data_IF_979998217145
#
_entry.id   IF_979998217145
#
_cell.length_a   1.000
_cell.length_b   1.000
_cell.length_c   1.000
_cell.angle_alpha   90.00
_cell.angle_beta   90.00
_cell.angle_gamma   90.00
#
_symmetry.space_group_name_H-M   'P 1'
#
loop_
_entity.id
_entity.type
_entity.pdbx_description
1 polymer ?
#
# COMPACT_ATOMS: atom_id res chain seq x y z
N UNK A 1 83.95 -22.51 -7.50
CA UNK A 1 84.62 -23.07 -8.88
C UNK A 1 85.53 -24.08 -8.00
N UNK A 2 84.49 -25.32 -7.82
CA UNK A 2 85.11 -26.49 -7.77
C UNK A 2 83.86 -27.72 -7.29
N UNK A 3 84.08 -29.29 -8.74
CA UNK A 3 82.76 -28.88 -9.41
C UNK A 3 82.37 -31.18 -8.69
N UNK A 4 81.47 -31.27 -9.79
CA UNK A 4 81.07 -32.46 -10.16
C UNK A 4 79.74 -33.12 -8.80
N UNK A 5 78.72 -34.25 -8.88
CA UNK A 5 78.14 -34.72 -10.26
C UNK A 5 77.83 -36.23 -10.14
N UNK A 6 76.72 -36.66 -10.56
CA UNK A 6 75.93 -37.70 -10.59
C UNK A 6 75.53 -38.71 -9.27
N UNK A 7 74.01 -39.52 -9.55
CA UNK A 7 73.05 -38.83 -10.39
C UNK A 7 72.55 -40.75 -9.88
N UNK A 8 70.67 -40.59 -9.70
CA UNK A 8 69.94 -41.82 -10.04
C UNK A 8 68.65 -41.48 -10.30
N UNK A 9 68.12 -41.87 -11.17
CA UNK A 9 66.92 -41.57 -11.68
C UNK A 9 66.04 -43.03 -11.27
N UNK A 10 64.57 -42.72 -10.35
CA UNK A 10 63.51 -43.90 -10.93
C UNK A 10 61.53 -43.10 -11.13
N UNK A 11 61.51 -43.37 -11.72
CA UNK A 11 60.13 -43.05 -11.97
C UNK A 11 59.47 -44.01 -12.14
N UNK A 12 58.01 -43.77 -11.31
CA UNK A 12 56.96 -44.41 -11.79
C UNK A 12 55.93 -43.65 -11.35
N UNK A 13 55.22 -43.32 -12.44
CA UNK A 13 53.49 -43.00 -12.47
C UNK A 13 52.76 -44.04 -12.09
N UNK A 14 51.30 -43.37 -11.40
CA UNK A 14 50.29 -43.27 -11.94
C UNK A 14 49.38 -42.89 -11.37
N UNK A 15 48.02 -42.25 -11.14
CA UNK A 15 46.67 -41.57 -10.72
C UNK A 15 46.92 -41.45 -9.32
N UNK A 16 46.08 -40.30 -9.21
CA UNK A 16 44.69 -40.37 -8.21
C UNK A 16 44.30 -39.34 -7.65
N UNK A 17 43.43 -38.30 -7.84
CA UNK A 17 42.36 -37.66 -6.66
C UNK A 17 43.16 -36.79 -5.40
N UNK A 18 42.58 -35.58 -5.80
CA UNK A 18 41.75 -34.77 -5.37
C UNK A 18 41.88 -33.16 -5.19
N UNK A 19 41.20 -32.84 -6.07
CA UNK A 19 41.16 -30.64 -5.87
C UNK A 19 41.06 -30.65 -4.15
N UNK A 20 41.78 -30.27 -3.54
CA UNK A 20 41.77 -29.42 -2.08
C UNK A 20 40.65 -28.58 -2.37
N UNK A 21 39.65 -29.17 -1.59
CA UNK A 21 38.41 -28.17 -1.76
C UNK A 21 38.65 -27.25 -0.59
N UNK A 22 38.25 -25.87 -1.56
CA UNK A 22 37.52 -24.49 -0.54
C UNK A 22 36.65 -25.19 0.81
N UNK A 23 37.05 -24.42 1.81
CA UNK A 23 35.94 -24.68 3.02
C UNK A 23 34.98 -24.66 2.62
N UNK A 24 33.79 -25.38 2.52
CA UNK A 24 32.55 -25.13 2.80
C UNK A 24 31.94 -24.22 3.93
N UNK A 25 31.60 -23.19 3.42
CA UNK A 25 31.32 -22.45 4.78
C UNK A 25 30.10 -23.07 5.24
N UNK A 26 30.41 -23.70 7.01
CA UNK A 26 30.07 -23.69 8.09
C UNK A 26 28.99 -23.71 8.11
N UNK A 27 27.45 -23.36 7.84
CA UNK A 27 25.90 -22.77 8.39
C UNK A 27 26.41 -22.85 10.10
N UNK A 28 26.08 -22.00 10.61
CA UNK A 28 26.41 -21.83 11.75
C UNK A 28 25.05 -22.25 12.32
N UNK A 29 24.53 -23.33 13.50
CA UNK A 29 23.53 -24.33 13.50
C UNK A 29 22.33 -23.62 13.95
N UNK A 30 22.25 -22.38 13.98
CA UNK A 30 21.33 -20.76 14.44
C UNK A 30 20.59 -20.47 12.80
N UNK A 31 21.08 -20.89 11.87
CA UNK A 31 20.61 -19.89 10.96
C UNK A 31 19.32 -20.60 9.90
N UNK A 32 18.41 -20.47 9.99
CA UNK A 32 17.32 -20.72 9.45
C UNK A 32 16.89 -20.01 8.00
N UNK A 33 16.64 -20.96 6.97
CA UNK A 33 15.78 -20.42 5.96
C UNK A 33 14.99 -20.81 5.39
N UNK A 34 13.68 -19.54 5.10
CA UNK A 34 12.08 -19.70 4.70
C UNK A 34 11.97 -19.09 3.10
N UNK A 35 11.10 -19.73 2.49
CA UNK A 35 10.26 -19.17 1.47
C UNK A 35 9.78 -18.58 1.52
N UNK A 36 9.56 -17.28 0.77
CA UNK A 36 8.13 -16.41 1.70
C UNK A 36 7.38 -16.25 0.38
N UNK A 37 5.92 -16.18 0.15
CA UNK A 37 4.83 -15.23 -0.57
C UNK A 37 4.90 -13.62 -0.35
N UNK A 38 5.09 -13.28 0.83
CA UNK A 38 5.09 -12.07 1.40
C UNK A 38 5.69 -12.15 2.85
N UNK A 39 5.81 -10.66 3.45
CA UNK A 39 6.28 -10.46 4.67
C UNK A 39 5.99 -10.99 5.97
N UNK A 40 5.11 -12.06 5.83
CA UNK A 40 4.54 -12.80 7.39
C UNK A 40 4.22 -14.66 6.74
N UNK A 41 4.47 -14.76 5.30
CA UNK A 41 3.54 -15.86 4.71
C UNK A 41 4.55 -16.56 4.24
N UNK A 42 4.52 -18.46 4.81
CA UNK A 42 5.53 -19.40 4.00
C UNK A 42 5.29 -19.20 2.62
N UNK A 43 5.59 -19.35 2.07
CA UNK A 43 5.53 -20.24 0.88
C UNK A 43 5.22 -21.97 0.82
N UNK A 44 3.94 -22.17 -0.09
CA UNK A 44 3.96 -23.55 0.02
C UNK A 44 5.20 -24.57 -0.45
N UNK A 45 5.51 -24.10 -1.91
CA UNK A 45 7.00 -24.61 -2.31
C UNK A 45 7.77 -23.25 -2.99
N UNK A 46 9.33 -23.89 -3.15
CA UNK A 46 9.86 -23.07 -3.68
C UNK A 46 9.93 -21.76 -4.88
N UNK A 47 9.02 -23.09 -5.80
CA UNK A 47 8.70 -21.73 -7.08
C UNK A 47 7.69 -20.93 -6.83
N UNK A 48 6.34 -20.79 -5.70
CA UNK A 48 5.71 -19.94 -5.13
C UNK A 48 6.79 -18.99 -4.91
N UNK A 49 7.45 -18.88 -3.71
CA UNK A 49 8.32 -18.09 -3.14
C UNK A 49 8.42 -16.75 -4.41
N UNK A 50 8.57 -15.51 -3.63
CA UNK A 50 8.47 -14.16 -4.14
C UNK A 50 10.34 -13.71 -3.44
N UNK A 51 10.54 -14.55 -2.32
CA UNK A 51 11.79 -13.72 -1.67
C UNK A 51 12.66 -14.91 -1.04
N UNK A 52 13.18 -15.27 -0.24
CA UNK A 52 13.99 -15.81 0.85
C UNK A 52 14.27 -15.21 1.68
N UNK A 53 14.22 -15.83 2.75
CA UNK A 53 14.47 -14.78 4.48
C UNK A 53 15.37 -15.84 5.34
N UNK A 54 16.53 -15.01 5.48
CA UNK A 54 17.38 -15.75 6.25
C UNK A 54 17.00 -14.91 8.18
N UNK A 55 16.98 -15.94 9.05
CA UNK A 55 16.97 -15.62 10.39
C UNK A 55 17.87 -16.38 11.08
N UNK A 56 18.59 -15.33 11.60
CA UNK A 56 19.62 -15.75 11.95
C UNK A 56 19.96 -15.58 13.10
N UNK A 57 20.02 -16.13 14.64
CA UNK A 57 20.14 -15.66 15.74
C UNK A 57 21.51 -15.53 16.31
N UNK A 58 21.38 -14.13 16.96
CA UNK A 58 22.42 -13.14 17.21
C UNK A 58 22.80 -13.50 18.92
N UNK A 59 23.95 -13.54 19.75
CA UNK A 59 24.17 -13.45 21.40
C UNK A 59 23.57 -13.01 21.94
N UNK A 60 23.38 -11.78 21.38
CA UNK A 60 22.01 -10.34 22.07
C UNK A 60 20.46 -11.35 22.00
N UNK A 61 20.38 -11.86 21.72
CA UNK A 61 18.77 -12.83 22.29
C UNK A 61 18.40 -12.47 21.18
N UNK A 62 18.54 -11.50 20.11
CA UNK A 62 17.35 -11.15 18.81
C UNK A 62 18.39 -11.70 17.59
N UNK A 63 17.23 -11.49 16.44
CA UNK A 63 17.03 -12.52 15.31
C UNK A 63 17.80 -11.58 14.41
N UNK A 64 19.12 -11.31 13.64
CA UNK A 64 19.43 -10.55 12.31
C UNK A 64 18.33 -11.65 11.65
N UNK A 65 17.55 -10.56 10.48
CA UNK A 65 16.94 -11.07 9.62
C UNK A 65 17.45 -10.23 8.25
N UNK A 66 17.74 -11.51 7.00
CA UNK A 66 18.10 -10.48 5.88
C UNK A 66 17.07 -11.52 4.59
N UNK A 67 16.38 -10.61 4.19
CA UNK A 67 15.22 -11.36 3.00
C UNK A 67 16.73 -10.98 1.46
N UNK A 68 16.16 -12.22 0.70
CA UNK A 68 16.89 -12.11 -0.76
C UNK A 68 15.86 -12.22 -1.91
N UNK A 69 16.13 -11.34 -2.80
CA UNK A 69 15.40 -11.44 -4.18
C UNK A 69 16.08 -12.73 -4.05
N UNK A 70 14.88 -13.29 -5.11
CA UNK A 70 15.05 -14.79 -6.12
C UNK A 70 16.65 -15.09 -6.82
N UNK A 71 17.02 -13.97 -7.40
CA UNK A 71 18.66 -14.06 -8.13
C UNK A 71 19.50 -13.55 -6.73
N UNK A 72 19.50 -14.02 -5.54
CA UNK A 72 20.52 -13.87 -4.62
C UNK A 72 20.87 -12.56 -4.28
N UNK A 73 20.37 -11.45 -4.93
CA UNK A 73 20.80 -9.96 -4.31
C UNK A 73 19.68 -9.54 -3.00
N UNK A 74 20.76 -8.76 -2.08
CA UNK A 74 20.09 -8.26 -0.76
C UNK A 74 18.64 -8.05 -1.00
N UNK A 75 17.71 -8.30 -0.06
CA UNK A 75 16.31 -7.23 -0.46
C UNK A 75 16.19 -6.75 1.31
N UNK A 76 16.32 -6.91 1.85
CA UNK A 76 16.52 -6.36 3.36
C UNK A 76 17.28 -7.15 4.50
N UNK A 77 17.29 -5.80 5.44
CA UNK A 77 18.27 -6.37 6.67
C UNK A 77 17.46 -5.58 8.10
N UNK A 78 17.23 -6.50 9.03
CA UNK A 78 16.87 -6.09 10.11
C UNK A 78 17.28 -6.67 11.30
N UNK A 79 17.14 -6.22 12.60
CA UNK A 79 17.19 -6.90 13.77
C UNK A 79 15.69 -7.19 14.35
N UNK A 80 15.38 -8.13 15.00
CA UNK A 80 13.99 -8.21 15.67
C UNK A 80 14.49 -9.08 16.70
N UNK A 81 13.54 -9.16 17.47
CA UNK A 81 13.40 -10.01 19.26
C UNK A 81 12.31 -11.41 19.00
N UNK A 82 11.73 -11.29 17.71
CA UNK A 82 10.62 -12.64 17.29
C UNK A 82 10.97 -13.56 16.58
N UNK A 83 10.86 -14.78 16.69
CA UNK A 83 11.12 -15.97 15.66
C UNK A 83 10.25 -16.41 15.28
N UNK A 84 9.51 -15.98 14.52
CA UNK A 84 8.34 -16.44 14.04
C UNK A 84 8.48 -15.47 12.77
N UNK A 85 7.40 -15.44 11.50
CA UNK A 85 7.46 -14.80 10.62
C UNK A 85 6.96 -13.80 10.09
N UNK A 86 6.06 -13.24 11.19
CA UNK A 86 5.26 -11.91 11.83
C UNK A 86 6.65 -11.27 12.58
N UNK A 87 7.46 -10.53 11.93
CA UNK A 87 8.97 -10.06 12.72
C UNK A 87 8.65 -8.97 13.06
N UNK A 88 7.51 -7.78 12.50
CA UNK A 88 7.54 -6.88 12.40
C UNK A 88 7.01 -5.95 13.80
N UNK A 89 6.42 -6.47 14.84
CA UNK A 89 6.06 -5.77 15.79
C UNK A 89 7.48 -5.86 17.04
N UNK A 90 8.09 -6.86 16.92
CA UNK A 90 9.63 -7.44 17.19
C UNK A 90 10.85 -6.33 17.05
N UNK A 91 10.61 -5.64 15.77
CA UNK A 91 11.46 -4.65 14.64
C UNK A 91 12.27 -3.84 15.58
N UNK A 92 13.65 -3.84 16.28
CA UNK A 92 14.53 -2.80 16.98
C UNK A 92 15.63 -2.01 16.46
N UNK A 93 15.72 -0.93 16.34
CA UNK A 93 16.99 -1.00 15.31
C UNK A 93 16.61 -0.51 13.76
N UNK A 94 17.98 -0.18 12.82
CA UNK A 94 17.92 -0.37 11.56
C UNK A 94 17.10 -1.38 10.99
N UNK A 95 16.48 -1.24 9.95
CA UNK A 95 15.65 -1.62 8.86
C UNK A 95 16.06 -0.76 7.59
N UNK A 96 16.60 -1.41 6.75
CA UNK A 96 17.46 -1.28 5.65
C UNK A 96 16.50 -1.86 4.18
N UNK A 97 15.52 -1.44 2.97
CA UNK A 97 15.57 -2.19 2.38
C UNK A 97 16.46 -2.08 0.92
N UNK A 98 16.18 -2.43 -0.20
CA UNK A 98 17.33 -2.78 -0.90
C UNK A 98 17.01 -2.90 -2.41
N UNK A 99 16.94 -2.24 -4.07
CA UNK A 99 16.47 -2.52 -4.95
C UNK A 99 17.25 -3.73 -5.39
N UNK A 100 16.42 -4.49 -6.39
CA UNK A 100 17.36 -5.83 -7.13
C UNK A 100 18.24 -5.41 -7.55
N UNK A 101 18.79 -4.33 -8.15
CA UNK A 101 19.63 -3.84 -8.23
C UNK A 101 21.27 -3.79 -7.26
N UNK A 102 20.47 -3.88 -6.18
CA UNK A 102 21.69 -3.52 -4.79
C UNK A 102 21.72 -2.05 -4.14
N UNK A 103 21.22 -1.13 -4.68
CA UNK A 103 20.73 -0.44 -4.30
C UNK A 103 19.77 -0.33 -3.07
N UNK A 104 20.57 1.30 -2.36
CA UNK A 104 19.12 1.27 -1.09
C UNK A 104 17.84 1.68 -1.68
N UNK A 105 17.04 1.48 -1.22
CA UNK A 105 15.42 1.64 -1.46
C UNK A 105 14.95 2.25 -0.50
N UNK A 106 15.53 1.72 0.71
CA UNK A 106 14.82 2.73 2.18
C UNK A 106 15.82 2.46 2.93
N UNK A 107 15.56 3.59 4.15
CA UNK A 107 16.40 3.07 5.53
C UNK A 107 15.70 3.83 6.45
N UNK A 108 15.62 2.90 7.69
CA UNK A 108 13.78 2.78 8.60
C UNK A 108 15.03 3.17 10.09
N UNK A 109 14.67 3.64 11.68
CA UNK A 109 14.80 3.48 12.42
C UNK A 109 13.43 2.89 13.02
N UNK A 110 13.50 1.66 14.17
CA UNK A 110 12.64 1.16 14.34
C UNK A 110 12.49 1.09 16.33
N UNK A 111 11.90 1.46 16.80
CA UNK A 111 11.77 1.30 18.38
C UNK A 111 10.58 0.62 18.89
N UNK A 112 10.70 -0.99 19.42
CA UNK A 112 10.03 -1.81 19.74
C UNK A 112 8.60 -1.98 18.49
N UNK A 113 8.90 -2.30 17.39
CA UNK A 113 7.96 -2.28 15.84
C UNK A 113 7.35 -0.81 15.54
N UNK A 114 7.64 -0.08 16.31
CA UNK A 114 7.27 0.95 15.75
C UNK A 114 8.49 2.47 14.74
N UNK A 115 7.59 2.98 13.74
CA UNK A 115 9.16 3.88 12.96
C UNK A 115 9.45 4.65 13.90
N UNK A 116 10.64 5.46 14.03
CA UNK A 116 11.17 6.61 14.78
C UNK A 116 12.29 7.48 14.08
N UNK A 117 12.19 8.88 14.27
CA UNK A 117 13.30 9.64 13.69
C UNK A 117 12.85 9.95 11.97
N UNK A 118 13.74 10.11 11.32
CA UNK A 118 13.94 10.18 9.68
C UNK A 118 14.17 8.67 9.29
N UNK A 119 13.14 8.95 7.76
CA UNK A 119 12.96 7.43 7.27
C UNK A 119 13.60 8.38 5.77
N UNK A 120 14.75 7.62 5.21
CA UNK A 120 14.90 7.83 4.08
C UNK A 120 14.78 6.98 2.57
N UNK A 121 14.28 7.55 1.80
CA UNK A 121 13.98 6.60 0.64
C UNK A 121 14.46 7.30 -0.46
N UNK A 122 14.97 6.37 -1.31
CA UNK A 122 15.82 6.79 -2.27
C UNK A 122 15.11 6.04 -3.70
N UNK A 123 15.80 6.88 -4.75
CA UNK A 123 15.11 6.16 -6.40
C UNK A 123 15.79 4.88 -6.41
N UNK A 124 15.80 3.85 -7.73
CA UNK A 124 16.57 3.31 -7.87
C UNK A 124 17.76 3.28 -8.49
N UNK A 125 18.22 4.13 -9.30
CA UNK A 125 19.43 4.90 -9.87
C UNK A 125 20.49 5.07 -8.27
N UNK A 126 19.87 5.07 -6.88
CA UNK A 126 20.59 5.26 -5.87
C UNK A 126 20.35 6.28 -5.39
N UNK A 127 20.01 7.97 -6.06
CA UNK A 127 19.78 9.39 -5.50
C UNK A 127 18.45 9.13 -4.49
N UNK A 128 19.00 10.19 -3.31
CA UNK A 128 18.01 10.50 -2.84
C UNK A 128 16.64 10.66 -3.31
N UNK A 129 15.56 10.46 -2.83
CA UNK A 129 14.10 10.65 -3.24
C UNK A 129 13.75 11.63 -1.96
N UNK A 130 13.60 11.11 -0.72
CA UNK A 130 12.99 11.45 0.55
C UNK A 130 13.26 11.47 1.71
N UNK A 131 12.76 12.65 2.82
CA UNK A 131 13.60 12.10 4.03
C UNK A 131 11.76 12.42 4.72
N UNK A 132 11.41 11.73 5.36
CA UNK A 132 10.21 12.31 6.61
C UNK A 132 10.53 11.62 7.74
N UNK A 133 10.10 12.65 8.43
CA UNK A 133 10.34 12.18 10.08
C UNK A 133 8.64 11.96 10.39
N UNK A 134 9.00 10.11 11.43
CA UNK A 134 8.39 10.20 12.05
C UNK A 134 8.14 10.22 13.70
N UNK A 135 7.09 11.17 14.07
CA UNK A 135 7.28 11.68 15.43
C UNK A 135 6.01 10.89 16.06
N UNK A 136 5.49 10.90 17.10
CA UNK A 136 4.58 10.70 17.95
C UNK A 136 2.90 12.21 17.37
N UNK A 137 3.46 13.10 16.71
CA UNK A 137 2.60 13.90 16.25
C UNK A 137 2.31 13.98 14.60
N UNK A 138 2.77 12.12 14.33
CA UNK A 138 2.76 12.11 12.74
C UNK A 138 3.84 12.07 11.54
N UNK A 139 4.01 12.17 10.62
CA UNK A 139 4.74 12.19 9.73
C UNK A 139 5.05 13.28 9.19
N UNK A 140 5.19 13.88 9.11
CA UNK A 140 6.23 15.25 8.22
C UNK A 140 7.14 15.06 7.18
N UNK A 141 7.13 15.78 5.84
CA UNK A 141 7.79 16.01 5.03
C UNK A 141 9.14 16.60 5.20
N UNK A 142 10.07 16.44 5.22
CA UNK A 142 10.97 17.70 5.34
C UNK A 142 12.48 17.85 4.12
N UNK A 143 12.18 17.02 3.27
CA UNK A 143 13.11 16.93 2.02
C UNK A 143 12.60 16.21 0.59
N UNK A 144 11.81 16.88 -0.27
CA UNK A 144 11.72 16.23 -1.48
C UNK A 144 12.34 16.27 -2.86
N UNK A 145 12.80 15.21 -3.17
CA UNK A 145 13.79 15.30 -4.63
C UNK A 145 13.42 14.77 -6.02
N UNK A 146 12.97 15.27 -7.24
CA UNK A 146 13.00 14.24 -8.21
C UNK A 146 13.92 13.78 -8.71
N UNK A 147 13.88 12.54 -9.35
CA UNK A 147 14.78 11.64 -10.03
C UNK A 147 16.01 11.73 -10.94
N UNK A 148 15.88 13.55 -11.31
CA UNK A 148 17.27 13.92 -11.59
C UNK A 148 18.02 14.88 -10.41
N UNK A 149 17.37 14.74 -9.27
CA UNK A 149 18.13 15.56 -7.92
C UNK A 149 17.78 16.85 -7.54
N UNK A 150 16.37 17.49 -8.51
CA UNK A 150 16.28 19.08 -8.30
C UNK A 150 15.51 18.73 -6.63
N UNK A 151 16.03 19.87 -5.87
CA UNK A 151 14.75 19.74 -4.58
C UNK A 151 13.58 20.50 -4.73
N UNK A 152 12.55 20.01 -4.46
CA UNK A 152 11.06 20.73 -4.82
C UNK A 152 10.26 20.31 -3.43
N UNK A 153 11.10 19.76 -2.12
CA UNK A 153 10.69 20.11 -0.83
C UNK A 153 12.02 20.54 -0.10
N UNK A 154 12.38 21.86 0.28
CA UNK A 154 13.62 21.93 1.69
C UNK A 154 13.07 22.44 3.18
N UNK A 155 13.31 21.82 3.73
CA UNK A 155 13.03 22.06 5.11
C UNK A 155 11.50 21.78 5.56
N UNK A 156 10.63 21.18 4.83
CA UNK A 156 9.56 20.66 4.59
C UNK A 156 8.31 21.78 4.42
N UNK A 157 8.99 22.55 3.17
CA UNK A 157 8.39 23.51 2.18
C UNK A 157 8.56 23.39 1.23
N UNK A 158 7.78 23.07 0.21
CA UNK A 158 7.81 23.37 -1.52
C UNK A 158 6.52 22.16 -1.97
N UNK A 159 7.25 21.64 -2.89
CA UNK A 159 5.85 20.53 -3.84
C UNK A 159 6.62 19.14 -3.41
N UNK A 160 5.14 18.35 -3.13
CA UNK A 160 5.86 17.33 -2.73
C UNK A 160 5.00 16.17 -3.91
N UNK A 161 5.67 15.52 -4.58
CA UNK A 161 4.96 14.03 -4.98
C UNK A 161 5.37 12.78 -4.57
N UNK A 162 3.77 12.36 -4.16
CA UNK A 162 3.70 10.77 -3.67
C UNK A 162 3.28 9.57 -4.92
N UNK A 163 4.09 9.03 -5.02
CA UNK A 163 3.59 7.89 -6.18
C UNK A 163 3.35 6.94 -4.90
N UNK A 164 2.26 5.96 -5.54
CA UNK A 164 1.73 5.08 -4.72
C UNK A 164 2.39 3.47 -5.73
N UNK A 165 1.70 2.51 -5.13
CA UNK A 165 2.11 1.43 -5.80
C UNK A 165 1.17 1.10 -6.96
N UNK A 166 0.51 1.38 -7.08
CA UNK A 166 -0.33 1.37 -8.68
C UNK A 166 0.41 2.19 -9.55
N UNK A 167 0.34 1.93 -10.56
CA UNK A 167 1.94 2.72 -11.92
C UNK A 167 0.39 3.58 -12.35
N UNK A 168 0.87 4.39 -12.69
CA UNK A 168 0.48 6.06 -13.39
C UNK A 168 -0.17 6.62 -12.01
N UNK A 169 -0.62 5.85 -10.99
CA UNK A 169 -0.94 6.90 -9.82
C UNK A 169 -0.17 7.71 -9.09
N UNK A 170 -0.36 8.79 -9.08
CA UNK A 170 0.37 9.76 -8.24
C UNK A 170 0.01 11.27 -7.74
N UNK A 171 0.12 11.87 -6.27
CA UNK A 171 -0.14 12.80 -5.72
C UNK A 171 0.49 13.66 -5.50
N UNK A 172 -0.06 14.96 -5.81
CA UNK A 172 1.21 16.05 -5.65
C UNK A 172 0.35 16.98 -5.54
N UNK A 173 1.42 18.29 -4.75
CA UNK A 173 0.65 19.77 -4.39
C UNK A 173 1.87 19.94 -3.19
N UNK A 174 1.72 21.03 -2.50
CA UNK A 174 2.15 21.89 -1.94
C UNK A 174 2.26 21.24 -0.40
N UNK A 175 3.61 21.64 0.42
CA UNK A 175 3.70 21.16 1.94
C UNK A 175 4.18 22.37 1.77
N UNK A 176 3.85 22.70 3.36
CA UNK A 176 4.42 23.86 4.57
C UNK A 176 4.47 23.21 5.97
N UNK A 177 5.84 23.34 6.36
CA UNK A 177 6.02 22.43 7.82
C UNK A 177 6.21 21.34 7.51
N UNK A 178 6.25 20.79 6.32
CA UNK A 178 5.85 19.24 6.32
C UNK A 178 4.98 18.27 6.38
N UNK A 179 3.70 19.13 5.86
CA UNK A 179 2.16 19.29 6.11
C UNK A 179 1.48 19.59 5.04
N UNK A 180 0.70 18.71 4.72
CA UNK A 180 0.08 19.04 2.92
C UNK A 180 -0.45 20.56 3.24
N UNK A 181 -0.95 21.15 1.82
CA UNK A 181 -1.51 22.51 2.60
C UNK A 181 -2.35 22.78 0.91
N UNK A 182 -3.06 23.31 1.04
CA UNK A 182 -3.47 23.80 -0.52
C UNK A 182 -4.10 22.29 -1.30
N UNK A 183 -4.29 23.02 -2.50
CA UNK A 183 -4.49 22.57 -3.76
C UNK A 183 -4.02 20.82 -3.96
N UNK A 184 -4.78 19.98 -3.67
CA UNK A 184 -3.69 18.14 -3.84
C UNK A 184 -4.19 17.49 -4.87
N UNK A 185 -3.42 17.34 -6.38
CA UNK A 185 -4.29 16.28 -7.14
C UNK A 185 -3.32 15.54 -7.10
N UNK A 186 -4.90 14.32 -7.24
CA UNK A 186 -4.77 12.90 -7.22
C UNK A 186 -4.94 12.62 -8.91
N UNK A 187 -3.55 11.82 -9.78
CA UNK A 187 -4.17 11.46 -10.40
C UNK A 187 -4.27 10.13 -10.51
N UNK A 188 -5.17 9.43 -11.19
CA UNK A 188 -5.72 7.76 -11.58
C UNK A 188 -6.29 8.01 -12.47
N UNK A 189 -5.06 6.79 -13.52
CA UNK A 189 -5.31 7.20 -14.70
C UNK A 189 -6.06 8.03 -14.94
N UNK A 190 -6.95 7.74 -15.86
CA UNK A 190 -7.71 9.31 -16.85
C UNK A 190 -8.43 10.33 -15.71
N UNK A 191 -8.50 9.84 -14.47
CA UNK A 191 -9.06 11.00 -13.73
C UNK A 191 -8.62 11.55 -12.49
N UNK A 192 -8.83 12.81 -12.32
CA UNK A 192 -7.93 13.70 -11.59
C UNK A 192 -8.87 14.26 -10.36
N UNK A 193 -8.80 13.82 -9.16
CA UNK A 193 -9.32 14.38 -7.88
C UNK A 193 -8.24 15.66 -6.88
N UNK A 194 -9.53 16.49 -7.07
CA UNK A 194 -8.57 17.62 -6.23
C UNK A 194 -8.52 17.78 -4.95
N UNK A 195 -7.85 17.45 -3.76
CA UNK A 195 -8.30 17.67 -2.10
C UNK A 195 -7.87 18.77 -2.16
N UNK A 196 -8.81 19.78 -1.09
CA UNK A 196 -7.75 20.89 -0.37
C UNK A 196 -7.84 20.11 0.83
N UNK A 197 -6.23 20.48 1.16
CA UNK A 197 -5.82 20.70 2.54
C UNK A 197 -5.65 21.72 3.46
N UNK A 198 -5.65 21.55 4.91
CA UNK A 198 -5.15 22.85 5.85
C UNK A 198 -4.38 22.03 6.62
N UNK A 199 -3.16 22.41 6.81
CA UNK A 199 -2.11 21.99 8.13
C UNK A 199 -2.15 20.33 7.91
N UNK A 200 -2.16 19.83 6.61
CA UNK A 200 -2.16 18.25 6.90
C UNK A 200 -4.15 17.77 7.16
N UNK A 201 -4.65 18.20 7.33
CA UNK A 201 -6.05 17.88 7.11
C UNK A 201 -7.13 18.19 5.79
N UNK A 202 -7.83 17.05 5.51
CA UNK A 202 -8.42 17.32 3.79
C UNK A 202 -9.89 17.93 4.67
N UNK A 203 -10.06 19.50 3.82
CA UNK A 203 -11.38 20.25 4.05
C UNK A 203 -12.21 19.60 3.13
N UNK A 204 -11.79 19.12 1.98
CA UNK A 204 -12.54 18.40 1.00
C UNK A 204 -12.25 17.81 -0.09
N UNK A 205 -12.66 17.08 -0.56
CA UNK A 205 -12.13 16.25 -2.29
C UNK A 205 -13.44 16.22 -2.87
N UNK A 206 -13.02 16.77 -4.10
CA UNK A 206 -13.53 16.43 -5.64
C UNK A 206 -13.09 16.00 -6.59
N UNK A 207 -13.47 15.66 -7.57
CA UNK A 207 -13.21 15.70 -8.90
C UNK A 207 -13.89 16.20 -9.80
N UNK A 208 -13.57 16.42 -10.71
CA UNK A 208 -14.28 18.07 -11.40
C UNK A 208 -14.70 17.29 -12.69
N UNK A 209 -15.44 17.04 -13.24
CA UNK A 209 -16.36 16.99 -14.36
C UNK A 209 -16.43 17.98 -15.59
N UNK A 210 -16.07 17.66 -16.83
CA UNK A 210 -16.48 17.78 -18.14
C UNK A 210 -17.70 19.11 -18.51
N UNK A 211 -17.15 20.16 -18.79
CA UNK A 211 -18.50 20.83 -18.56
C UNK A 211 -19.57 20.87 -17.49
N UNK A 212 -19.26 20.70 -16.24
CA UNK A 212 -20.47 20.36 -15.25
C UNK A 212 -19.83 20.92 -14.09
N UNK A 213 -20.23 21.00 -12.91
CA UNK A 213 -20.27 21.72 -11.30
C UNK A 213 -19.25 20.44 -10.96
N UNK A 214 -18.56 20.06 -10.04
CA UNK A 214 -17.49 19.28 -9.55
C UNK A 214 -18.06 18.54 -8.63
N UNK A 215 -17.80 17.33 -8.38
CA UNK A 215 -18.54 15.93 -7.46
C UNK A 215 -17.67 15.77 -6.42
N UNK A 216 -18.11 16.40 -5.01
CA UNK A 216 -17.36 16.00 -4.28
C UNK A 216 -17.54 14.35 -3.86
N UNK A 217 -16.37 14.07 -2.51
CA UNK A 217 -16.41 12.68 -2.46
C UNK A 217 -15.71 12.81 -0.52
N UNK A 218 -15.22 14.15 -0.47
CA UNK A 218 -15.07 14.63 0.87
C UNK A 218 -15.92 15.62 1.42
N UNK A 219 -16.49 15.91 2.13
CA UNK A 219 -17.14 16.90 2.26
C UNK A 219 -17.13 17.40 3.83
N UNK A 220 -17.49 18.58 4.66
CA UNK A 220 -17.87 19.21 5.73
C UNK A 220 -18.83 18.60 6.46
N UNK A 221 -20.20 19.04 5.76
CA UNK A 221 -21.10 18.06 6.18
C UNK A 221 -21.62 17.09 5.35
N UNK A 222 -21.42 15.82 5.59
CA UNK A 222 -22.11 14.29 4.77
C UNK A 222 -23.70 14.97 4.27
N UNK A 223 -24.10 14.23 2.68
CA UNK A 223 -25.39 14.71 2.46
C UNK A 223 -26.27 13.09 3.78
N UNK A 224 -27.21 13.42 3.66
CA UNK A 224 -28.07 12.36 4.52
C UNK A 224 -29.45 11.83 4.02
N UNK A 225 -30.00 10.85 4.23
CA UNK A 225 -31.79 10.78 3.89
C UNK A 225 -32.17 11.38 4.80
N UNK A 226 -33.39 11.91 4.31
CA UNK A 226 -34.17 12.40 5.81
C UNK A 226 -34.99 11.09 6.44
N UNK A 227 -34.73 11.93 8.08
CA UNK A 227 -34.64 11.06 9.12
C UNK A 227 -34.13 9.84 9.17
N UNK A 228 -32.51 10.48 8.53
CA UNK A 228 -30.87 9.32 8.90
C UNK A 228 -31.05 8.00 8.01
N UNK A 229 -30.05 7.67 8.51
CA UNK A 229 -29.71 5.69 8.21
C UNK A 229 -30.91 4.76 8.86
N UNK A 230 -31.59 5.25 10.02
CA UNK A 230 -32.70 4.19 10.49
C UNK A 230 -33.59 4.51 9.70
N UNK A 231 -33.89 5.75 8.89
CA UNK A 231 -35.55 5.81 8.17
C UNK A 231 -35.11 5.51 6.48
N UNK A 232 -33.76 5.57 6.04
CA UNK A 232 -32.69 5.08 4.83
C UNK A 232 -32.80 3.49 4.64
N UNK A 233 -32.71 2.82 5.93
CA UNK A 233 -32.78 1.15 5.95
C UNK A 233 -34.64 0.49 5.58
N UNK A 234 -35.14 1.11 6.40
CA UNK A 234 -36.87 0.96 6.62
C UNK A 234 -37.23 1.42 5.01
N UNK A 235 -37.14 2.34 4.80
CA UNK A 235 -37.01 2.41 2.89
C UNK A 235 -36.84 1.61 2.14
N UNK A 236 -35.35 1.30 2.28
CA UNK A 236 -35.15 0.20 1.53
C UNK A 236 -35.86 -1.37 1.75
N UNK A 237 -35.84 -1.43 2.86
CA UNK A 237 -36.51 -2.72 3.29
C UNK A 237 -38.60 -2.68 2.72
N UNK A 238 -38.85 -1.47 3.03
CA UNK A 238 -40.10 -1.54 2.34
C UNK A 238 -40.49 -1.41 1.12
N UNK A 239 -39.24 -0.88 0.23
CA UNK A 239 -39.93 -1.04 -1.40
C UNK A 239 -38.75 -1.73 -2.18
N UNK A 240 -37.83 -2.81 -1.76
CA UNK A 240 -37.13 -3.65 -1.84
C UNK A 240 -37.72 -5.28 -2.58
N UNK A 241 -37.90 -5.58 -3.58
CA UNK A 241 -38.07 -6.82 -4.01
C UNK A 241 -37.60 -7.91 -4.12
N UNK A 242 -37.30 -9.22 -3.97
CA UNK A 242 -36.64 -9.89 -4.55
C UNK A 242 -36.78 -10.55 -5.76
N UNK A 243 -36.09 -10.76 -6.24
CA UNK A 243 -36.12 -10.78 -8.06
C UNK A 243 -36.03 -12.19 -8.03
N UNK A 244 -37.64 -12.73 -8.86
CA UNK A 244 -37.77 -14.32 -9.10
C UNK A 244 -36.57 -15.37 -9.07
N UNK A 245 -35.68 -14.92 -10.35
CA UNK A 245 -34.56 -15.33 -10.46
C UNK A 245 -33.58 -15.38 -9.40
N UNK A 246 -33.19 -14.69 -8.56
CA UNK A 246 -32.21 -14.86 -7.84
C UNK A 246 -32.74 -15.35 -6.54
N UNK A 247 -33.47 -15.51 -6.36
CA UNK A 247 -34.60 -16.53 -5.71
C UNK A 247 -34.54 -18.37 -5.53
N UNK A 248 -35.02 -18.46 -6.59
CA UNK A 248 -34.85 -19.55 -7.48
C UNK A 248 -33.96 -20.29 -7.60
N UNK A 249 -32.60 -19.77 -7.50
CA UNK A 249 -31.14 -19.85 -7.77
C UNK A 249 -30.10 -19.43 -6.74
N UNK A 250 -31.07 -19.78 -5.61
CA UNK A 250 -30.31 -19.24 -4.33
C UNK A 250 -29.20 -18.33 -4.22
N UNK A 251 -29.32 -17.07 -5.15
CA UNK A 251 -28.60 -15.92 -5.04
C UNK A 251 -28.81 -15.23 -3.96
N UNK A 252 -27.77 -14.77 -2.96
CA UNK A 252 -27.44 -13.81 -1.26
C UNK A 252 -26.37 -13.47 -1.81
N UNK A 253 -26.45 -11.93 -1.47
CA UNK A 253 -25.69 -11.26 -1.30
C UNK A 253 -25.78 -9.61 -1.12
N UNK A 254 -24.19 -8.69 -1.42
CA UNK A 254 -24.64 -7.46 -1.71
C UNK A 254 -24.29 -6.63 -2.99
N UNK A 255 -25.36 -6.21 -3.12
CA UNK A 255 -25.08 -4.75 -4.59
C UNK A 255 -24.50 -3.78 -4.03
N UNK A 256 -23.43 -3.24 -4.35
CA UNK A 256 -22.99 -1.80 -4.11
C UNK A 256 -23.14 -0.82 -4.96
N UNK A 257 -24.48 -0.07 -5.24
CA UNK A 257 -24.83 1.23 -6.27
C UNK A 257 -23.95 2.84 -5.26
N UNK A 258 -23.58 3.33 -6.40
CA UNK A 258 -23.16 4.72 -5.90
C UNK A 258 -24.14 5.99 -6.80
N UNK A 259 -24.14 6.81 -6.56
CA UNK A 259 -24.65 8.02 -6.93
C UNK A 259 -24.51 9.65 -6.47
N UNK A 260 -25.27 9.87 -7.20
CA UNK A 260 -24.54 11.58 -6.74
C UNK A 260 -25.62 12.53 -6.10
N UNK A 261 -25.90 12.85 -4.90
CA UNK A 261 -26.71 13.95 -4.34
C UNK A 261 -26.43 15.49 -5.22
N UNK A 262 -27.63 15.88 -6.07
CA UNK A 262 -27.57 17.09 -5.92
C UNK A 262 -27.86 18.34 -4.86
N UNK A 263 -27.37 19.69 -5.26
CA UNK A 263 -27.70 20.69 -4.21
C UNK A 263 -29.38 20.49 -3.76
N UNK A 264 -30.18 20.29 -5.08
CA UNK A 264 -31.31 20.41 -4.28
C UNK A 264 -31.58 18.98 -3.23
N UNK A 265 -31.22 17.96 -3.35
CA UNK A 265 -31.00 17.06 -2.92
C UNK A 265 -31.31 15.43 -3.99
N UNK A 266 -31.83 16.27 -4.99
CA UNK A 266 -32.53 14.99 -6.12
C UNK A 266 -31.16 13.93 -6.33
N UNK A 267 -31.43 12.93 -6.97
CA UNK A 267 -30.43 11.87 -7.50
C UNK A 267 -30.36 11.98 -8.68
N UNK A 268 -28.87 11.90 -8.92
CA UNK A 268 -28.57 11.57 -10.08
C UNK A 268 -27.76 10.51 -10.37
N UNK A 269 -27.21 10.13 -11.31
CA UNK A 269 -25.66 9.43 -11.56
C UNK A 269 -25.75 8.14 -11.23
N UNK A 270 -27.24 7.16 -10.96
CA UNK A 270 -26.89 6.32 -10.10
C UNK A 270 -26.50 5.20 -11.12
N UNK A 271 -25.66 4.27 -10.59
CA UNK A 271 -24.92 3.50 -10.83
C UNK A 271 -24.53 1.97 -10.18
N UNK A 272 -24.30 0.47 -10.65
CA UNK A 272 -23.84 -0.14 -9.92
C UNK A 272 -22.27 0.06 -9.85
N UNK A 273 -22.07 -0.18 -8.75
CA UNK A 273 -20.57 -0.77 -8.68
C UNK A 273 -19.68 -1.96 -8.30
N UNK A 274 -20.69 -2.52 -7.59
CA UNK A 274 -20.89 -4.35 -7.49
C UNK A 274 -21.62 -5.01 -7.78
N UNK A 275 -22.05 -5.83 -8.78
CA UNK A 275 -22.99 -6.18 -8.93
C UNK A 275 -23.06 -7.64 -8.59
N UNK A 276 -24.53 -8.26 -8.61
CA UNK A 276 -24.20 -9.91 -8.07
C UNK A 276 -25.58 -10.09 -9.14
N UNK A 277 -25.91 -9.90 -9.96
CA UNK A 277 -26.68 -10.15 -11.29
C UNK A 277 -27.90 -10.98 -10.94
N UNK A 278 -28.41 -11.91 -11.69
CA UNK A 278 -29.62 -12.39 -11.59
C UNK A 278 -31.24 -11.40 -11.70
N UNK A 279 -30.61 -9.51 -11.77
CA UNK A 279 -32.34 -8.86 -11.58
C UNK A 279 -31.87 -7.97 -10.26
N UNK A 280 -30.96 -8.61 -9.36
CA UNK A 280 -30.57 -7.72 -8.25
C UNK A 280 -29.68 -6.74 -8.27
N UNK A 281 -29.03 -6.49 -9.37
CA UNK A 281 -28.66 -5.13 -9.60
C UNK A 281 -29.66 -4.26 -10.23
N UNK A 282 -30.75 -4.21 -11.00
CA UNK A 282 -31.51 -3.32 -11.70
C UNK A 282 -32.82 -2.95 -10.50
N UNK A 283 -33.04 -4.21 -9.53
CA UNK A 283 -33.91 -3.96 -8.36
C UNK A 283 -33.21 -2.78 -7.41
N UNK A 284 -31.67 -3.01 -7.09
CA UNK A 284 -30.76 -2.23 -6.27
C UNK A 284 -31.32 -0.75 -6.64
N UNK A 285 -30.44 -0.39 -8.11
CA UNK A 285 -31.01 1.02 -9.46
C UNK A 285 -32.94 1.35 -9.33
N UNK A 286 -33.31 0.51 -9.12
CA UNK A 286 -34.81 0.85 -9.13
C UNK A 286 -35.12 1.38 -7.08
N UNK A 287 -34.73 0.39 -6.49
CA UNK A 287 -34.96 1.06 -4.92
C UNK A 287 -34.31 2.71 -4.52
N UNK A 288 -33.37 2.94 -5.07
CA UNK A 288 -32.48 3.85 -4.67
C UNK A 288 -32.97 5.36 -5.68
N UNK A 289 -33.44 4.60 -7.10
CA UNK A 289 -34.27 5.97 -7.70
C UNK A 289 -35.60 6.38 -7.51
N UNK A 290 -35.95 5.42 -6.32
CA UNK A 290 -37.09 5.55 -5.81
C UNK A 290 -37.35 6.40 -4.29
N UNK A 291 -36.25 7.23 -3.92
CA UNK A 291 -35.83 7.58 -3.03
C UNK A 291 -36.36 8.89 -2.97
N UNK A 292 -36.51 9.29 -2.01
CA UNK A 292 -36.94 10.80 -1.75
C UNK A 292 -35.99 11.85 -1.69
N UNK A 293 -36.06 13.20 -1.92
CA UNK A 293 -35.07 14.15 -1.87
C UNK A 293 -34.25 14.16 -0.05
N UNK A 294 -33.07 13.91 -0.57
CA UNK A 294 -32.11 13.71 0.52
C UNK A 294 -31.83 15.23 1.13
N UNK A 295 -30.96 15.71 2.40
CA UNK A 295 -30.10 16.44 2.59
C UNK A 295 -29.09 16.64 1.90
N UNK A 296 -28.83 17.18 1.05
CA UNK A 296 -27.91 17.88 0.53
C UNK A 296 -26.85 17.92 1.29
N UNK A 297 -25.36 17.76 1.11
CA UNK A 297 -23.60 17.94 1.56
C UNK A 297 -23.34 18.97 1.18
N UNK A 298 -22.32 19.33 2.10
CA UNK A 298 -22.43 20.93 2.51
C UNK A 298 -20.83 20.90 2.98
N UNK A 299 -20.05 21.46 1.83
CA UNK A 299 -19.18 22.46 2.11
C UNK A 299 -18.40 23.61 1.87
N UNK A 300 -18.09 24.19 2.94
CA UNK A 300 -17.56 25.19 2.97
C UNK A 300 -18.59 26.50 3.26
N UNK A 301 -19.37 26.03 4.10
CA UNK A 301 -20.95 26.57 4.05
C UNK A 301 -21.91 26.81 2.26
N UNK A 302 -21.36 25.72 1.59
CA UNK A 302 -22.37 25.61 0.74
C UNK A 302 -22.60 24.59 0.20
N UNK A 303 -23.86 24.56 -0.28
CA UNK A 303 -24.51 23.03 -1.10
C UNK A 303 -23.61 22.72 -1.96
N UNK A 304 -23.44 21.24 -2.03
CA UNK A 304 -21.95 20.63 -3.06
C UNK A 304 -23.28 19.66 -3.66
N UNK A 305 -22.80 19.39 -4.69
CA UNK A 305 -23.12 17.87 -5.10
C UNK A 305 -22.11 16.86 -4.85
N UNK A 306 -22.65 15.76 -4.02
CA UNK A 306 -21.77 15.05 -3.55
C UNK A 306 -21.90 13.47 -3.85
N UNK A 307 -20.73 12.55 -4.60
CA UNK A 307 -21.32 11.16 -4.68
C UNK A 307 -21.29 10.42 -2.91
N UNK A 308 -22.14 9.39 -3.18
CA UNK A 308 -22.48 8.72 -2.04
C UNK A 308 -22.40 7.11 -2.68
N UNK A 309 -22.29 6.21 -1.77
CA UNK A 309 -21.85 4.97 -2.36
C UNK A 309 -22.82 4.26 -1.22
N UNK A 310 -23.50 3.60 -1.38
CA UNK A 310 -24.93 2.53 -0.44
C UNK A 310 -24.39 1.32 -0.68
N UNK A 311 -24.27 0.34 0.09
CA UNK A 311 -24.58 -1.37 0.62
C UNK A 311 -26.17 -1.36 0.14
N UNK A 312 -26.56 -2.53 -0.72
CA UNK A 312 -28.19 -3.09 -0.47
C UNK A 312 -27.55 -5.00 -0.42
N UNK A 313 -28.61 -5.07 0.49
CA UNK A 313 -28.09 -6.51 1.09
C UNK A 313 -29.20 -7.77 0.54
N UNK A 314 -29.23 -8.31 0.23
CA UNK A 314 -30.29 -9.42 -0.38
C UNK A 314 -29.93 -10.40 0.08
N UNK A 315 -31.05 -11.08 1.27
CA UNK A 315 -30.89 -12.42 1.97
C UNK A 315 -32.36 -13.00 1.49
N UNK A 316 -32.42 -14.47 1.57
CA UNK A 316 -33.29 -15.01 1.47
C UNK A 316 -33.69 -14.88 3.28
N UNK A 317 -35.24 -14.93 3.58
CA UNK A 317 -34.89 -14.83 5.18
C UNK A 317 -34.71 -16.72 5.21
N UNK A 318 -34.18 -17.36 6.63
CA UNK A 318 -33.56 -17.83 7.01
C UNK A 318 -35.30 -18.48 7.69
#
# INVERSE_FOLDING_TARGET
MKPYVFALFLLINITGFAQEKQPEAKTRPDTVRHYMVNDSTLAYSESDAKFLRLMIKADSGMFRVKDYYLNGSLRMVTLTSLDNMNIRPGINGMYDEYYENGKRKTSKVFNKGKITGDVLSYYSNGALRCVETYSADGVYLKQFLDSTGNQLTVNGNGKWIKYTHSPGERLEGNVINGKEEGEWNWYLGDKIYTTLYKKGKILYAKRDVPNGDPIFIHVDKNPSFPGGLGALRGFIIKNIEYPVKARLNNIQGTVIITFVIETDGSLSDIRVVKGMGEGCDEEAVRVITLSPKWVPGESLGKQVRVQRSIPISFRLGS
#
